data_IF_692394715609
#
_entry.id   IF_692394715609
#
_cell.length_a   1.000
_cell.length_b   1.000
_cell.length_c   1.000
_cell.angle_alpha   90.00
_cell.angle_beta   90.00
_cell.angle_gamma   90.00
#
_symmetry.space_group_name_H-M   'P 1'
#
loop_
_entity.id
_entity.type
_entity.pdbx_description
1 polymer ?
#
# COMPACT_ATOMS: atom_id res chain seq x y z
N UNK A 1 23.26 28.39 -33.20
CA UNK A 1 23.60 27.16 -32.26
C UNK A 1 23.21 27.35 -30.94
N UNK A 2 23.42 27.99 -29.92
CA UNK A 2 23.58 28.71 -27.82
C UNK A 2 22.06 28.25 -28.06
N UNK A 3 21.73 29.19 -28.95
CA UNK A 3 19.86 29.41 -28.07
C UNK A 3 18.88 28.11 -28.17
N UNK A 4 19.21 26.87 -28.90
CA UNK A 4 18.30 25.46 -29.04
C UNK A 4 18.91 25.02 -27.72
N UNK A 5 19.89 25.34 -27.36
CA UNK A 5 20.71 24.10 -26.22
C UNK A 5 19.77 24.73 -25.01
N UNK A 6 19.53 25.90 -24.59
CA UNK A 6 19.09 26.71 -23.90
C UNK A 6 17.25 26.20 -23.35
N UNK A 7 16.86 26.34 -25.10
CA UNK A 7 15.13 25.94 -24.87
C UNK A 7 15.02 24.55 -24.22
N UNK A 8 15.94 23.57 -24.67
CA UNK A 8 16.26 22.37 -24.31
C UNK A 8 16.27 21.96 -22.83
N UNK A 9 17.08 22.18 -22.44
CA UNK A 9 17.49 22.21 -21.18
C UNK A 9 16.20 23.15 -19.89
N UNK A 10 15.42 23.94 -20.37
CA UNK A 10 14.30 24.62 -19.84
C UNK A 10 13.27 23.64 -19.61
N UNK A 11 13.14 23.21 -20.98
CA UNK A 11 11.85 21.88 -20.92
C UNK A 11 11.51 20.67 -20.07
N UNK A 12 13.42 20.36 -19.97
CA UNK A 12 13.54 19.23 -19.25
C UNK A 12 13.17 19.53 -17.73
N UNK A 13 13.39 20.72 -17.40
CA UNK A 13 13.45 21.45 -15.86
C UNK A 13 11.80 21.31 -15.42
N UNK A 14 10.94 21.18 -16.77
CA UNK A 14 9.32 21.00 -16.07
C UNK A 14 8.78 19.44 -16.12
N UNK A 15 9.73 18.68 -16.11
CA UNK A 15 8.42 17.25 -16.18
C UNK A 15 9.16 16.53 -14.74
N UNK A 16 9.93 17.46 -14.00
CA UNK A 16 9.76 17.04 -12.61
C UNK A 16 8.46 16.93 -12.05
N UNK A 17 7.44 16.40 -12.04
CA UNK A 17 6.37 16.38 -11.05
C UNK A 17 6.35 15.21 -10.80
N UNK A 18 6.39 14.97 -9.71
CA UNK A 18 6.09 13.91 -8.37
C UNK A 18 4.91 13.88 -8.37
N UNK A 19 4.20 12.80 -9.22
CA UNK A 19 2.91 12.23 -9.04
C UNK A 19 2.59 11.60 -7.53
N UNK A 20 2.56 11.98 -6.74
CA UNK A 20 2.12 11.03 -5.81
C UNK A 20 0.71 10.19 -6.28
N UNK A 21 0.91 9.11 -6.10
CA UNK A 21 -0.07 8.12 -6.80
C UNK A 21 -0.78 7.52 -5.26
N UNK A 22 -1.72 8.10 -4.76
CA UNK A 22 -2.17 7.50 -3.95
C UNK A 22 -2.92 5.92 -4.42
N UNK A 23 -2.18 4.87 -3.42
CA UNK A 23 -2.53 3.09 -3.68
C UNK A 23 -3.85 2.88 -2.88
N UNK A 24 -4.61 2.62 -3.72
CA UNK A 24 -5.73 1.97 -3.45
C UNK A 24 -5.43 -0.05 -3.77
N UNK A 25 -5.50 -1.09 -2.87
CA UNK A 25 -5.47 -2.31 -3.04
C UNK A 25 -6.97 -3.03 -2.38
N UNK A 26 -7.71 -3.89 -3.67
CA UNK A 26 -8.78 -4.43 -3.35
C UNK A 26 -8.40 -5.92 -3.58
N UNK A 27 -8.74 -7.31 -2.46
CA UNK A 27 -8.97 -8.24 -2.73
C UNK A 27 -9.43 -8.60 -1.28
N UNK A 28 -9.38 -10.07 -1.32
CA UNK A 28 -9.51 -10.70 -0.03
C UNK A 28 -8.35 -10.92 0.60
N UNK A 29 -8.30 -11.20 1.80
CA UNK A 29 -7.40 -11.44 3.05
C UNK A 29 -7.06 -13.11 2.66
N UNK A 30 -5.91 -13.50 2.00
CA UNK A 30 -5.40 -14.71 1.89
C UNK A 30 -4.44 -14.87 2.71
N UNK A 31 -3.99 -14.61 3.46
CA UNK A 31 -2.95 -15.14 4.61
C UNK A 31 -2.71 -13.95 5.71
N UNK A 32 -3.07 -14.80 7.01
CA UNK A 32 -2.40 -13.68 8.01
C UNK A 32 -1.62 -14.90 8.76
N UNK A 33 -0.38 -13.70 9.12
CA UNK A 33 0.33 -14.44 10.17
C UNK A 33 1.14 -13.71 11.12
N UNK A 34 1.81 -14.10 12.33
CA UNK A 34 2.02 -13.95 13.39
C UNK A 34 3.58 -13.84 13.65
N UNK A 35 4.64 -13.42 13.71
CA UNK A 35 6.02 -13.86 13.98
C UNK A 35 6.19 -13.38 15.70
N UNK A 36 7.03 -14.16 15.94
CA UNK A 36 7.03 -14.08 17.95
C UNK A 36 7.62 -13.20 18.05
N UNK A 37 8.54 -12.45 17.35
CA UNK A 37 8.71 -10.96 18.33
C UNK A 37 7.93 -9.44 17.43
N UNK A 38 6.57 -10.06 16.76
CA UNK A 38 6.00 -9.01 15.98
C UNK A 38 4.92 -9.00 17.45
N UNK A 39 4.34 -7.33 17.94
CA UNK A 39 3.33 -7.54 18.71
C UNK A 39 1.67 -7.59 17.73
N UNK A 40 1.97 -6.81 16.46
CA UNK A 40 0.73 -6.98 15.54
C UNK A 40 0.92 -8.14 14.93
N UNK A 41 -0.39 -8.33 13.87
CA UNK A 41 -0.48 -9.62 13.09
C UNK A 41 -0.53 -8.56 11.77
N UNK A 42 0.21 -9.60 10.32
CA UNK A 42 0.20 -8.97 9.24
C UNK A 42 -0.68 -9.57 8.31
N UNK A 43 -1.07 -9.42 6.97
CA UNK A 43 -2.54 -9.66 6.40
C UNK A 43 -1.27 -9.73 4.92
N UNK A 44 -1.71 -10.89 4.20
CA UNK A 44 -1.46 -10.96 2.45
C UNK A 44 -2.74 -10.72 1.76
N UNK A 45 -3.26 -9.77 1.05
CA UNK A 45 -4.36 -9.66 0.24
C UNK A 45 -4.13 -10.95 -1.65
N UNK A 46 -4.97 -11.18 -1.58
CA UNK A 46 -5.05 -11.76 -2.81
C UNK A 46 -4.53 -10.93 -4.51
N UNK A 47 -5.13 -9.23 -4.06
CA UNK A 47 -4.13 -8.76 -4.78
C UNK A 47 -2.75 -8.23 -4.79
N UNK A 48 -1.97 -8.35 -3.50
CA UNK A 48 -0.75 -8.11 -3.49
C UNK A 48 0.27 -9.09 -3.39
N UNK A 49 1.34 -9.19 -3.20
CA UNK A 49 2.80 -9.72 -2.90
C UNK A 49 3.43 -9.50 -1.98
N UNK A 50 2.64 -8.78 -0.88
CA UNK A 50 3.63 -8.14 0.76
C UNK A 50 2.64 -7.79 1.57
N UNK A 51 3.35 -8.15 2.61
CA UNK A 51 2.39 -8.11 3.66
C UNK A 51 2.58 -7.19 4.45
N UNK A 52 1.44 -6.86 5.13
CA UNK A 52 0.97 -4.88 5.63
C UNK A 52 0.72 -5.98 7.21
N UNK A 53 1.44 -4.85 7.57
CA UNK A 53 1.16 -5.10 9.12
C UNK A 53 -0.12 -4.35 9.69
N UNK A 54 -0.82 -4.70 10.38
CA UNK A 54 -2.33 -3.86 11.24
C UNK A 54 -1.56 -2.52 12.13
N UNK A 55 -2.04 -1.92 11.77
CA UNK A 55 -1.27 -0.54 12.86
C UNK A 55 -2.03 -1.05 14.06
N UNK A 56 -3.61 -1.16 13.82
CA UNK A 56 -4.17 -1.32 15.86
C UNK A 56 -4.80 -2.47 16.22
N UNK A 57 -5.30 -2.68 17.69
CA UNK A 57 -6.04 -4.02 17.89
C UNK A 57 -7.15 -4.32 17.01
N UNK A 58 -7.75 -2.66 16.72
CA UNK A 58 -9.20 -3.11 16.13
C UNK A 58 -9.02 -3.46 14.74
N UNK A 59 -7.91 -2.88 13.74
CA UNK A 59 -7.43 -3.58 12.76
C UNK A 59 -7.33 -4.95 12.38
N UNK A 60 -6.43 -5.52 13.84
CA UNK A 60 -6.00 -7.05 13.68
C UNK A 60 -7.51 -7.90 14.44
N UNK A 61 -8.46 -7.35 14.93
CA UNK A 61 -9.90 -7.74 14.70
C UNK A 61 -10.28 -7.78 13.65
N UNK A 62 -10.69 -6.78 13.25
CA UNK A 62 -11.31 -6.44 11.23
C UNK A 62 -10.64 -7.66 10.50
N UNK A 63 -9.62 -8.24 10.34
CA UNK A 63 -8.68 -8.62 9.64
C UNK A 63 -9.35 -10.24 9.90
N UNK A 64 -8.96 -10.56 11.63
CA UNK A 64 -9.12 -11.74 11.61
C UNK A 64 -11.07 -12.07 11.16
N UNK A 65 -11.54 -11.07 11.31
CA UNK A 65 -12.92 -10.94 11.04
C UNK A 65 -13.45 -11.31 9.26
N UNK A 66 -12.54 -10.41 8.68
CA UNK A 66 -12.96 -10.40 7.19
C UNK A 66 -12.15 -12.08 6.84
N UNK A 67 -10.85 -12.38 7.35
CA UNK A 67 -10.29 -13.78 6.34
C UNK A 67 -11.27 -14.82 7.02
N UNK A 68 -11.90 -14.53 8.40
CA UNK A 68 -13.04 -15.76 8.94
C UNK A 68 -14.00 -15.96 7.58
N UNK A 69 -14.76 -14.77 7.62
CA UNK A 69 -15.73 -14.59 6.92
C UNK A 69 -15.46 -14.61 5.27
N UNK A 70 -14.07 -15.03 4.82
CA UNK A 70 -14.12 -14.66 3.22
C UNK A 70 -14.47 -13.18 2.67
N UNK A 71 -14.58 -12.08 3.39
CA UNK A 71 -15.37 -11.40 2.75
C UNK A 71 -13.70 -10.23 1.97
N UNK A 72 -14.15 -9.95 0.58
CA UNK A 72 -13.15 -8.85 0.36
C UNK A 72 -13.09 -7.14 1.05
N UNK A 73 -11.81 -6.98 1.00
CA UNK A 73 -11.55 -5.47 1.72
C UNK A 73 -10.71 -4.95 1.31
N UNK A 74 -10.83 -3.33 0.80
CA UNK A 74 -9.81 -2.32 0.19
C UNK A 74 -9.03 -1.48 1.49
N UNK A 75 -7.85 -1.44 0.94
CA UNK A 75 -7.19 -0.94 1.31
C UNK A 75 -6.42 0.66 0.80
N UNK A 76 -6.33 1.23 1.49
CA UNK A 76 -5.68 2.86 0.63
C UNK A 76 -4.88 3.44 1.62
N UNK A 77 -3.82 3.29 0.64
CA UNK A 77 -2.16 3.89 1.32
C UNK A 77 -2.15 5.85 0.98
N UNK A 78 -1.87 6.07 2.14
CA UNK A 78 -2.10 7.87 2.02
C UNK A 78 -0.44 7.99 1.56
N UNK A 79 0.63 6.86 2.38
CA UNK A 79 2.05 6.54 2.24
C UNK A 79 2.71 6.98 1.08
N UNK A 80 3.37 8.46 0.63
CA UNK A 80 3.76 8.51 -0.41
C UNK A 80 4.46 7.90 -1.50
N UNK A 81 5.36 7.07 -0.53
CA UNK A 81 6.50 6.12 -1.11
C UNK A 81 5.84 4.46 -1.47
N UNK A 82 4.13 4.56 -1.32
CA UNK A 82 3.62 3.34 -1.68
C UNK A 82 2.76 3.86 -3.02
N UNK A 83 3.11 3.07 -3.80
CA UNK A 83 2.77 3.46 -5.42
C UNK A 83 2.26 2.88 -6.23
N UNK A 84 2.00 1.44 -5.65
CA UNK A 84 1.60 -0.09 -6.56
C UNK A 84 1.25 -1.06 -5.70
N UNK A 85 0.14 -1.75 -5.56
CA UNK A 85 -0.24 -3.05 -5.07
C UNK A 85 0.84 -4.01 -4.79
N UNK A 86 1.56 -4.52 -5.79
CA UNK A 86 2.75 -5.57 -6.10
C UNK A 86 3.77 -4.91 -6.01
N UNK A 87 4.79 -5.61 -5.28
CA UNK A 87 6.32 -4.53 -4.76
C UNK A 87 6.35 -3.56 -4.64
N UNK A 88 4.96 -2.86 -3.73
CA UNK A 88 5.24 -1.05 -4.10
C UNK A 88 5.62 -0.88 -2.53
N UNK A 89 6.06 -2.00 -1.58
CA UNK A 89 6.51 -1.66 -0.26
C UNK A 89 7.67 -2.64 0.08
N UNK A 90 8.10 -2.76 1.43
CA UNK A 90 8.62 -3.66 2.36
C UNK A 90 7.70 -4.62 3.01
N UNK A 91 7.98 -5.64 3.18
CA UNK A 91 7.40 -6.82 4.19
C UNK A 91 7.23 -6.07 5.23
N UNK A 92 5.98 -6.16 5.81
CA UNK A 92 5.38 -5.79 7.23
C UNK A 92 5.30 -4.59 7.20
N UNK A 93 5.55 -3.45 6.32
CA UNK A 93 5.36 -1.90 6.19
C UNK A 93 3.43 -1.72 7.07
N UNK A 94 3.78 -0.89 7.96
CA UNK A 94 2.64 -0.97 8.82
C UNK A 94 1.44 0.50 7.37
N UNK A 95 0.42 0.00 7.98
CA UNK A 95 -0.74 0.56 6.83
C UNK A 95 -1.05 1.94 7.33
N UNK A 96 -0.46 2.95 6.70
CA UNK A 96 -0.50 4.21 6.99
C UNK A 96 -1.69 4.76 5.78
N UNK A 97 -3.04 5.19 6.43
CA UNK A 97 -4.24 5.05 5.47
C UNK A 97 -5.31 4.45 5.85
N UNK A 98 -6.56 3.99 5.63
CA UNK A 98 -8.10 3.71 5.97
C UNK A 98 -7.92 1.77 5.08
N UNK A 99 -8.88 1.03 5.32
CA UNK A 99 -9.57 -0.05 5.15
C UNK A 99 -10.64 -0.30 5.40
N UNK A 100 -11.47 -1.07 4.41
CA UNK A 100 -12.99 -1.28 5.00
C UNK A 100 -13.29 -2.93 4.33
N UNK A 101 -13.96 -3.39 5.41
CA UNK A 101 -14.64 -4.70 4.92
C UNK A 101 -15.66 -4.27 3.99
N UNK A 102 -15.43 -5.12 2.75
CA UNK A 102 -16.71 -5.00 1.81
C UNK A 102 -17.90 -5.71 1.42
N UNK A 103 -18.75 -5.20 1.67
CA UNK A 103 -20.28 -6.30 1.21
C UNK A 103 -20.00 -7.07 0.24
#
# INVERSE_FOLDING_TARGET
MFKFVTILLLSLLLTSYSASAAVTCTGTVDQIYKWNSMERVSIMLSSTNKWINMPTKTDEAMALMAFAANKPVSLYWAATDVTTCKDGWEHNRSLEGYWVIMK
#
